data_IF_642880182458
#
_entry.id   IF_642880182458
#
_cell.length_a   1.000
_cell.length_b   1.000
_cell.length_c   1.000
_cell.angle_alpha   90.00
_cell.angle_beta   90.00
_cell.angle_gamma   90.00
#
_symmetry.space_group_name_H-M   'P 1'
#
loop_
_entity.id
_entity.type
_entity.pdbx_description
1 polymer ?
#
# COMPACT_ATOMS: atom_id res chain seq x y z
N UNK A 1 -0.96 -5.74 1.55
CA UNK A 1 -1.27 -7.40 2.20
C UNK A 1 -2.54 -7.46 2.56
N UNK A 2 -2.95 -7.65 3.92
CA UNK A 2 -3.81 -7.19 5.06
C UNK A 2 -5.64 -7.08 4.34
N UNK A 3 -5.27 -5.54 3.86
CA UNK A 3 -6.06 -5.09 3.36
C UNK A 3 -7.08 -5.46 1.89
N UNK A 4 -6.36 -6.85 1.40
CA UNK A 4 -6.28 -7.38 0.00
C UNK A 4 -6.76 -5.94 -0.88
N UNK A 5 -5.82 -5.18 -1.17
CA UNK A 5 -6.11 -3.78 -2.27
C UNK A 5 -4.84 -3.52 -2.97
N UNK A 6 -4.81 -2.91 -3.75
CA UNK A 6 -4.28 -2.45 -4.67
C UNK A 6 -3.44 -1.22 -3.93
N UNK A 7 -2.40 -1.08 -3.58
CA UNK A 7 -1.39 0.32 -2.74
C UNK A 7 -0.45 0.43 -4.12
N UNK A 8 -0.69 2.01 -3.81
CA UNK A 8 0.61 2.77 -4.51
C UNK A 8 1.30 3.96 -3.81
N UNK A 9 2.92 4.01 -3.92
CA UNK A 9 3.42 4.48 -2.90
C UNK A 9 4.01 5.38 -4.01
N UNK A 10 4.46 6.69 -3.84
CA UNK A 10 5.10 7.85 -4.11
C UNK A 10 5.66 8.26 -2.99
N UNK A 11 6.87 9.22 -4.07
CA UNK A 11 7.78 9.85 -2.94
C UNK A 11 8.94 10.94 -3.55
N UNK A 12 9.45 11.59 -3.12
CA UNK A 12 10.32 12.44 -3.69
C UNK A 12 11.55 11.78 -3.79
N UNK A 13 12.40 12.56 -4.63
CA UNK A 13 13.98 12.06 -4.54
C UNK A 13 14.97 13.47 -5.14
N UNK A 14 16.14 13.02 -4.79
CA UNK A 14 16.62 13.95 -4.71
C UNK A 14 17.37 15.28 -3.70
N UNK A 15 18.18 16.28 -3.91
CA UNK A 15 18.08 17.61 -2.84
C UNK A 15 17.36 18.90 -3.50
N UNK A 16 16.50 19.19 -2.87
CA UNK A 16 16.22 20.78 -2.47
C UNK A 16 16.98 21.72 -1.92
N UNK A 17 18.00 22.40 -2.49
CA UNK A 17 19.20 23.11 -1.66
C UNK A 17 18.70 24.31 -1.60
N UNK A 18 17.50 24.97 -1.13
CA UNK A 18 17.06 26.30 -0.86
C UNK A 18 15.70 26.24 -0.05
N UNK A 19 15.79 25.11 0.64
CA UNK A 19 14.25 24.89 1.52
C UNK A 19 14.91 24.16 2.88
N UNK A 20 14.51 25.07 3.56
CA UNK A 20 15.18 24.70 5.21
C UNK A 20 14.20 23.29 5.51
N UNK A 21 14.87 22.34 6.23
CA UNK A 21 14.38 21.42 6.75
C UNK A 21 13.76 20.18 5.23
N UNK A 22 14.22 20.30 3.86
CA UNK A 22 14.38 19.50 3.20
C UNK A 22 15.71 19.12 2.51
N UNK A 23 16.70 18.57 3.20
CA UNK A 23 17.90 17.98 2.45
C UNK A 23 18.14 16.73 2.34
N UNK A 24 18.61 15.85 2.02
CA UNK A 24 18.15 14.71 0.80
C UNK A 24 17.13 13.99 1.08
N UNK A 25 16.20 13.51 -0.26
CA UNK A 25 14.86 12.78 0.01
C UNK A 25 15.67 11.11 -0.64
N UNK A 26 15.06 10.52 -0.60
CA UNK A 26 15.52 8.67 -1.19
C UNK A 26 14.02 8.46 -1.21
N UNK A 27 13.56 7.83 -2.57
CA UNK A 27 12.36 6.97 -2.88
C UNK A 27 12.53 6.11 -3.87
N UNK A 28 11.59 5.27 -3.90
CA UNK A 28 11.49 4.30 -5.38
C UNK A 28 9.65 4.28 -5.34
N UNK A 29 8.94 5.10 -6.01
CA UNK A 29 7.48 4.63 -6.35
C UNK A 29 7.42 3.28 -6.85
N UNK A 30 6.25 3.41 -6.45
CA UNK A 30 5.76 1.62 -6.71
C UNK A 30 4.52 1.19 -6.78
N UNK A 31 3.79 0.08 -7.38
CA UNK A 31 2.52 -0.42 -7.31
C UNK A 31 2.45 -1.85 -7.15
N UNK A 32 1.80 -2.08 -5.99
CA UNK A 32 1.48 -3.17 -5.36
C UNK A 32 -0.12 -3.79 -5.34
N UNK A 33 -0.21 -4.89 -6.11
CA UNK A 33 -1.08 -6.21 -6.17
C UNK A 33 -1.15 -6.71 -4.42
N UNK A 34 -2.49 -7.05 -4.03
CA UNK A 34 -3.18 -7.91 -3.26
C UNK A 34 -2.18 -9.48 -3.38
N UNK A 35 -1.44 -9.90 -2.46
CA UNK A 35 -0.88 -11.17 -2.10
C UNK A 35 -1.66 -12.72 -2.36
N UNK A 36 -2.07 -12.61 -3.69
CA UNK A 36 -2.53 -13.78 -4.00
C UNK A 36 -2.41 -14.66 -5.23
N UNK A 37 -3.16 -15.74 -5.26
CA UNK A 37 -2.67 -16.86 -6.98
C UNK A 37 -2.92 -15.88 -8.06
N UNK A 38 -4.28 -14.99 -7.97
CA UNK A 38 -4.20 -14.22 -8.77
C UNK A 38 -3.21 -13.39 -9.70
N UNK A 39 -2.60 -12.84 -8.39
CA UNK A 39 -1.57 -11.75 -8.98
C UNK A 39 -0.11 -11.87 -9.18
N UNK A 40 0.67 -11.45 -9.10
CA UNK A 40 1.98 -11.62 -9.54
C UNK A 40 2.75 -11.88 -8.49
N UNK A 41 3.75 -13.10 -8.77
CA UNK A 41 3.85 -14.01 -7.48
C UNK A 41 4.71 -13.06 -6.23
N UNK A 42 4.85 -11.58 -6.44
CA UNK A 42 6.25 -11.01 -5.62
C UNK A 42 5.01 -9.80 -5.26
N UNK A 43 3.55 -9.80 -5.98
CA UNK A 43 2.68 -8.84 -5.61
C UNK A 43 3.54 -7.48 -5.73
N UNK A 44 4.38 -7.20 -7.08
CA UNK A 44 5.27 -6.60 -7.60
C UNK A 44 4.49 -6.15 -8.67
N UNK A 45 3.56 -4.81 -9.38
CA UNK A 45 3.03 -4.44 -10.29
C UNK A 45 3.91 -3.65 -11.26
N UNK A 46 4.52 -2.55 -11.09
CA UNK A 46 5.66 -1.56 -11.15
C UNK A 46 6.45 -1.34 -10.21
N UNK A 47 7.42 -0.96 -10.93
CA UNK A 47 8.56 -0.05 -9.50
C UNK A 47 8.84 0.92 -10.08
N UNK A 48 9.44 2.13 -10.06
CA UNK A 48 10.38 2.90 -10.49
C UNK A 48 12.08 2.69 -10.30
N UNK A 49 12.78 3.39 -10.76
CA UNK A 49 14.12 3.31 -10.87
C UNK A 49 14.42 4.19 -9.42
N UNK A 50 14.96 3.37 -8.88
CA UNK A 50 14.96 3.97 -7.18
C UNK A 50 16.00 5.23 -7.41
N UNK A 51 15.92 6.38 -6.50
CA UNK A 51 16.18 7.76 -6.39
C UNK A 51 16.19 8.22 -8.29
N UNK A 52 15.36 7.98 -8.93
CA UNK A 52 14.95 8.86 -9.97
C UNK A 52 13.91 9.62 -10.25
N UNK A 53 13.86 10.84 -10.95
CA UNK A 53 12.81 11.35 -10.98
C UNK A 53 11.71 10.49 -12.54
N UNK A 54 11.10 10.12 -12.54
CA UNK A 54 10.23 9.62 -13.28
C UNK A 54 8.85 9.65 -13.10
N UNK A 55 7.73 9.40 -14.06
CA UNK A 55 6.29 8.82 -13.91
C UNK A 55 5.83 7.14 -14.34
N UNK A 56 5.33 6.50 -13.35
CA UNK A 56 4.56 5.34 -13.48
C UNK A 56 3.36 5.08 -13.89
N UNK A 57 3.08 4.80 -14.92
CA UNK A 57 1.91 4.35 -15.54
C UNK A 57 1.42 2.46 -15.63
N UNK A 58 0.43 2.09 -14.88
CA UNK A 58 0.13 1.17 -14.83
C UNK A 58 -1.56 0.87 -14.83
N UNK A 59 -1.98 -0.30 -15.64
CA UNK A 59 -3.99 -0.59 -15.67
C UNK A 59 -3.44 -1.34 -13.89
N UNK A 60 -4.81 -1.24 -13.62
CA UNK A 60 -5.44 -1.96 -12.33
C UNK A 60 -6.54 -2.33 -12.54
N UNK A 61 -6.79 -4.00 -12.39
CA UNK A 61 -8.17 -4.45 -12.98
C UNK A 61 -9.08 -4.68 -11.24
N UNK A 62 -10.04 -3.56 -11.26
CA UNK A 62 -10.72 -3.96 -10.17
C UNK A 62 -11.71 -4.42 -9.89
N UNK A 63 -12.14 -5.81 -11.05
CA UNK A 63 -13.41 -6.45 -10.93
C UNK A 63 -12.67 -7.44 -10.83
N UNK A 64 -10.96 -8.28 -10.67
CA UNK A 64 -10.69 -8.75 -10.73
C UNK A 64 -10.48 -8.57 -8.87
N UNK A 65 -9.80 -7.38 -8.01
CA UNK A 65 -10.14 -7.64 -6.84
C UNK A 65 -11.05 -7.53 -5.95
N UNK A 66 -12.24 -7.34 -6.55
CA UNK A 66 -13.55 -7.67 -5.81
C UNK A 66 -13.61 -9.32 -5.89
N UNK A 67 -13.77 -10.02 -6.88
CA UNK A 67 -13.58 -11.07 -7.03
C UNK A 67 -12.64 -12.34 -5.91
N UNK A 68 -11.38 -11.61 -6.02
CA UNK A 68 -10.54 -12.01 -4.79
C UNK A 68 -10.98 -11.93 -3.45
N UNK A 69 -11.26 -10.98 -3.41
CA UNK A 69 -12.00 -10.02 -1.93
C UNK A 69 -13.21 -11.05 -1.11
N UNK A 70 -13.75 -11.80 -2.43
CA UNK A 70 -14.86 -13.02 -2.21
C UNK A 70 -14.60 -14.14 -1.80
N UNK A 71 -13.70 -14.29 -3.04
CA UNK A 71 -13.02 -15.89 -3.33
C UNK A 71 -11.63 -16.19 -3.26
N UNK A 72 -11.16 -15.33 -2.56
CA UNK A 72 -9.32 -15.47 -2.67
C UNK A 72 -9.46 -17.00 -1.64
N UNK A 73 -7.79 -16.84 -2.04
CA UNK A 73 -7.33 -18.07 -0.82
C UNK A 73 -7.50 -17.65 0.53
N UNK A 74 -7.42 -16.52 1.36
CA UNK A 74 -8.01 -15.62 2.30
C UNK A 74 -8.50 -14.62 2.26
N UNK A 75 -9.25 -14.74 3.20
CA UNK A 75 -10.70 -13.58 3.64
C UNK A 75 -10.77 -12.64 4.40
N UNK A 76 -9.70 -11.67 4.41
CA UNK A 76 -9.35 -10.77 5.86
C UNK A 76 -10.57 -10.23 6.09
N UNK A 77 -11.01 -9.65 5.19
CA UNK A 77 -11.98 -8.60 5.39
C UNK A 77 -13.11 -9.01 5.59
N UNK A 78 -13.61 -10.24 5.64
CA UNK A 78 -14.72 -10.92 5.70
C UNK A 78 -14.99 -11.57 7.44
N UNK A 79 -13.32 -12.23 7.52
CA UNK A 79 -12.97 -13.03 8.56
C UNK A 79 -12.55 -11.86 9.87
N UNK A 80 -12.77 -10.32 9.81
CA UNK A 80 -12.36 -9.76 10.89
C UNK A 80 -13.13 -9.17 11.63
N UNK A 81 -12.50 -9.71 13.17
CA UNK A 81 -13.83 -9.35 14.46
C UNK A 81 -13.60 -7.96 14.93
N UNK A 82 -14.34 -7.39 14.26
CA UNK A 82 -14.42 -5.94 14.85
C UNK A 82 -15.23 -5.91 16.38
N UNK A 83 -15.94 -6.97 16.61
CA UNK A 83 -16.41 -7.07 18.80
C UNK A 83 -15.20 -6.92 19.25
N UNK A 84 -13.77 -7.80 19.33
CA UNK A 84 -12.82 -8.04 19.74
C UNK A 84 -11.51 -6.53 19.83
N UNK A 85 -11.79 -6.15 18.74
CA UNK A 85 -10.76 -4.87 18.55
C UNK A 85 -10.95 -3.08 19.27
N UNK A 86 -12.36 -3.04 19.64
CA UNK A 86 -12.91 -2.07 20.16
C UNK A 86 -11.93 -1.84 21.61
N UNK A 87 -11.00 -0.30 21.38
CA UNK A 87 -10.55 -0.62 22.91
C UNK A 87 -11.25 0.90 23.28
N UNK A 88 -11.35 0.63 24.80
CA UNK A 88 -11.98 1.92 25.45
C UNK A 88 -11.07 2.58 26.21
N UNK A 89 -10.68 3.77 26.28
CA UNK A 89 -10.01 4.72 26.35
C UNK A 89 -10.66 4.68 27.91
N UNK A 90 -9.86 4.28 28.89
CA UNK A 90 -10.45 4.64 30.54
C UNK A 90 -9.29 5.89 30.54
N UNK A 91 -10.10 7.28 30.41
CA UNK A 91 -9.65 8.29 31.06
C UNK A 91 -9.12 8.07 32.10
N UNK A 92 -7.99 8.51 32.81
CA UNK A 92 -7.03 8.38 34.48
C UNK A 92 -8.00 9.80 35.13
N UNK A 93 -9.04 9.75 35.88
CA UNK A 93 -9.22 10.96 36.55
C UNK A 93 -7.70 11.40 37.39
N UNK A 94 -7.47 12.72 37.51
CA UNK A 94 -6.25 13.35 37.68
C UNK A 94 -6.84 13.56 39.40
#
# INVERSE_FOLDING_TARGET
IENECYVVISGSVGNLPKVENMDIQYSQSAVFSPSDFAFPHDAIIAEATPNTEMTLIVDLDLDLLKDVRVHGSVTNLKDRRSDIYKITINEMED
#
